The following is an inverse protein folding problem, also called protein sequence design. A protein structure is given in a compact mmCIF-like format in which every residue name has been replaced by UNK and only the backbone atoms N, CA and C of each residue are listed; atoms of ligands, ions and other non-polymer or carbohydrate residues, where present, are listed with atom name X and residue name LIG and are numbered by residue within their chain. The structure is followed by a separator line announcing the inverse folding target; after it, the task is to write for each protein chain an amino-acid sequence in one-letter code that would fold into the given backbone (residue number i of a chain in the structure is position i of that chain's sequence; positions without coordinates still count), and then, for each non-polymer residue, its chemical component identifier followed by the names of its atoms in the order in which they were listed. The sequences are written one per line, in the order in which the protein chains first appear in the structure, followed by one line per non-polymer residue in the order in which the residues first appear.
data_IF_741958818738
#
_entry.id   IF_741958818738
#
_cell.length_a   1.000
_cell.length_b   1.000
_cell.length_c   1.000
_cell.angle_alpha   90.00
_cell.angle_beta   90.00
_cell.angle_gamma   90.00
#
_symmetry.space_group_name_H-M   'P 1'
#
loop_
_entity.id
_entity.type
_entity.pdbx_description
1 polymer ?
#
# COMPACT_ATOMS: atom_id res chain seq x y z
N UNK A 1 5.33 5.71 4.80
CA UNK A 1 6.56 4.47 4.21
C UNK A 1 6.77 4.34 2.84
N UNK A 2 7.78 3.75 1.89
CA UNK A 2 8.05 3.62 0.49
C UNK A 2 8.30 2.26 0.60
N UNK A 3 7.66 1.35 -0.25
CA UNK A 3 8.00 -0.16 -0.32
C UNK A 3 8.44 -0.11 -1.54
N UNK A 4 9.40 -1.31 -2.38
CA UNK A 4 9.45 -1.17 -3.76
C UNK A 4 9.64 -2.14 -4.06
N UNK A 5 9.11 -2.42 -5.56
CA UNK A 5 8.97 -3.80 -6.62
C UNK A 5 9.66 -3.51 -7.51
N UNK A 6 9.85 -4.38 -8.68
CA UNK A 6 10.44 -4.46 -10.16
C UNK A 6 9.96 -3.34 -10.86
N UNK A 7 8.58 -3.14 -10.54
CA UNK A 7 7.84 -2.06 -12.07
C UNK A 7 7.74 -0.96 -11.01
N UNK A 8 7.05 -1.35 -9.84
CA UNK A 8 5.84 -0.33 -9.09
C UNK A 8 7.18 -0.09 -7.55
N UNK A 9 6.33 1.15 -6.95
CA UNK A 9 6.58 0.98 -5.80
C UNK A 9 5.25 1.94 -5.51
N UNK A 10 5.25 1.35 -3.88
CA UNK A 10 3.68 1.55 -2.75
C UNK A 10 4.40 2.75 -1.95
N UNK A 11 3.83 3.71 -2.34
CA UNK A 11 3.72 4.59 -1.17
C UNK A 11 2.25 5.22 0.00
N UNK A 12 2.56 4.97 0.90
CA UNK A 12 1.94 5.30 2.21
C UNK A 12 2.05 6.27 2.87
N UNK A 13 1.28 7.40 2.97
CA UNK A 13 1.03 8.67 3.21
C UNK A 13 -0.07 8.24 4.53
N UNK A 14 -0.16 9.83 5.77
CA UNK A 14 -0.75 9.24 6.57
C UNK A 14 -2.41 9.18 6.24
N UNK A 15 -2.81 9.22 4.94
CA UNK A 15 -4.28 9.26 4.71
C UNK A 15 -4.74 8.64 3.44
N UNK A 16 -3.64 8.28 2.69
CA UNK A 16 -3.77 7.69 1.85
C UNK A 16 -2.17 6.52 1.66
N UNK A 17 -2.64 5.58 0.69
CA UNK A 17 -1.54 4.44 -0.12
C UNK A 17 -1.76 4.32 -1.25
N UNK A 18 -0.77 4.70 -2.30
CA UNK A 18 -0.79 4.59 -3.24
C UNK A 18 0.43 4.21 -3.81
N UNK A 19 -0.20 3.88 -5.38
CA UNK A 19 0.62 3.01 -6.16
C UNK A 19 1.53 3.49 -7.29
N UNK A 20 2.83 3.65 -7.77
CA UNK A 20 3.20 4.25 -8.57
C UNK A 20 4.21 3.49 -9.37
N UNK A 21 4.49 3.68 -10.59
CA UNK A 21 5.38 3.05 -11.36
C UNK A 21 6.65 4.31 -11.22
N UNK A 22 7.62 3.36 -12.02
CA UNK A 22 9.35 4.30 -11.55
C UNK A 22 9.69 5.42 -12.63
N UNK A 23 8.39 5.74 -13.44
CA UNK A 23 8.03 6.50 -14.56
C UNK A 23 7.08 7.76 -13.80
N UNK A 24 6.94 7.98 -12.90
CA UNK A 24 6.03 8.73 -11.66
C UNK A 24 4.63 8.92 -11.88
N UNK A 25 3.91 7.91 -12.96
CA UNK A 25 2.65 7.50 -12.81
C UNK A 25 2.42 7.05 -11.88
N UNK A 26 0.88 7.72 -11.81
CA UNK A 26 0.14 6.72 -10.49
C UNK A 26 -0.56 5.27 -11.42
N UNK A 27 -0.53 4.34 -10.98
CA UNK A 27 -1.62 3.24 -10.97
C UNK A 27 -2.60 3.23 -10.15
N UNK A 28 -2.62 2.96 -9.09
CA UNK A 28 -3.73 3.10 -8.60
C UNK A 28 -3.95 3.97 -6.55
N UNK A 29 -4.71 4.19 -6.57
CA UNK A 29 -4.95 4.53 -5.38
C UNK A 29 -5.82 3.86 -4.16
N UNK A 30 -5.69 2.53 -3.70
CA UNK A 30 -6.91 1.59 -3.15
C UNK A 30 -7.26 2.70 -1.79
N UNK A 31 -8.38 1.91 -1.65
CA UNK A 31 -9.17 2.67 -0.25
C UNK A 31 -10.31 2.00 0.12
N UNK A 32 -10.21 1.74 1.72
CA UNK A 32 -10.94 0.65 2.18
C UNK A 32 -11.94 1.38 3.31
N UNK A 33 -13.03 0.98 3.41
CA UNK A 33 -13.59 1.32 4.82
C UNK A 33 -13.09 1.42 6.10
N UNK A 34 -13.01 2.96 6.66
CA UNK A 34 -12.34 2.90 8.40
C UNK A 34 -10.86 2.54 7.61
N UNK A 35 -9.85 2.85 6.75
CA UNK A 35 -8.93 2.96 6.41
C UNK A 35 -8.00 3.79 7.39
N UNK A 36 -6.39 2.88 8.30
CA UNK A 36 -6.10 3.89 8.89
C UNK A 36 -4.55 3.59 8.99
N UNK A 37 -4.58 4.36 7.62
CA UNK A 37 -2.88 4.54 7.32
C UNK A 37 -2.06 4.18 8.30
N UNK A 38 -2.16 5.07 9.22
CA UNK A 38 -1.51 4.82 10.69
C UNK A 38 -1.53 3.46 10.98
N UNK A 39 -1.73 2.74 10.74
CA UNK A 39 -1.52 1.08 11.35
C UNK A 39 -0.87 0.06 10.24
N UNK A 40 -0.70 0.88 9.30
CA UNK A 40 0.08 0.32 8.38
C UNK A 40 1.76 0.17 8.34
N UNK A 41 1.60 -1.03 8.53
CA UNK A 41 3.38 -1.54 8.74
C UNK A 41 4.23 -2.29 7.92
N UNK A 42 5.15 -2.23 7.85
CA UNK A 42 5.67 -3.51 7.03
C UNK A 42 5.52 -4.74 7.19
N UNK A 43 4.75 -5.43 7.64
CA UNK A 43 4.50 -6.82 8.21
C UNK A 43 2.92 -6.77 7.74
N UNK A 44 2.07 -5.36 7.40
CA UNK A 44 0.77 -5.44 7.24
C UNK A 44 0.48 -5.15 5.49
N UNK A 45 1.46 -5.00 4.92
CA UNK A 45 1.66 -4.68 3.56
C UNK A 45 2.71 -5.34 2.69
N UNK A 46 2.33 -5.37 1.38
CA UNK A 46 3.24 -5.81 0.54
C UNK A 46 3.16 -5.70 -0.72
N UNK A 47 4.27 -5.37 -1.62
CA UNK A 47 3.54 -5.34 -3.00
C UNK A 47 5.14 -6.38 -3.64
N UNK A 48 4.31 -6.68 -5.07
CA UNK A 48 5.15 -7.71 -6.01
C UNK A 48 4.70 -6.52 -7.25
N UNK A 49 5.24 -7.16 -8.70
CA UNK A 49 5.34 -6.76 -9.85
C UNK A 49 3.89 -6.87 -10.48
N UNK A 50 2.92 -7.52 -9.68
CA UNK A 50 1.53 -7.63 -9.97
C UNK A 50 0.55 -7.84 -9.44
N UNK A 51 1.21 -7.56 -7.84
CA UNK A 51 -0.08 -7.47 -6.55
C UNK A 51 0.40 -6.66 -5.77
N UNK A 52 -0.37 -6.06 -4.60
CA UNK A 52 -0.70 -5.39 -3.54
C UNK A 52 -1.61 -6.13 -2.53
N UNK A 53 -0.93 -6.53 -1.43
CA UNK A 53 -1.62 -7.12 0.20
C UNK A 53 -1.24 -6.01 0.67
N UNK A 54 -2.66 -5.84 1.50
CA UNK A 54 -2.75 -5.10 2.01
C UNK A 54 -3.96 -6.17 3.30
N UNK A 55 -3.30 -6.04 4.17
CA UNK A 55 -3.87 -6.89 5.69
C UNK A 55 -4.74 -5.00 6.53
N UNK A 56 -5.76 -5.92 6.47
CA UNK A 56 -6.61 -5.16 7.74
C UNK A 56 -6.37 -5.25 8.67
N UNK A 57 -6.52 -4.71 9.75
CA UNK A 57 -6.25 -5.18 11.37
C UNK A 57 -7.61 -5.34 12.26
N UNK A 58 -8.60 -5.00 11.33
CA UNK A 58 -9.88 -4.96 12.09
C UNK A 58 -10.63 -6.63 12.37
N UNK A 59 -9.35 -7.53 11.60
CA UNK A 59 -10.20 -8.96 12.43
C UNK A 59 -8.54 -9.47 13.36
N UNK A 60 -7.98 -9.20 14.28
CA UNK A 60 -7.41 -10.30 14.88
C UNK A 60 -8.58 -11.26 15.51
N UNK A 61 -8.54 -12.14 14.86
CA UNK A 61 -9.05 -13.76 15.67
C UNK A 61 -8.05 -14.76 15.82
#
# INVERSE_FOLDING_TARGET
MILQAEKYFLLVEKSSVSVYSYDGRLITSPRWPNMLCDHITRSTISISSDVVLIRDQIDEK
#
